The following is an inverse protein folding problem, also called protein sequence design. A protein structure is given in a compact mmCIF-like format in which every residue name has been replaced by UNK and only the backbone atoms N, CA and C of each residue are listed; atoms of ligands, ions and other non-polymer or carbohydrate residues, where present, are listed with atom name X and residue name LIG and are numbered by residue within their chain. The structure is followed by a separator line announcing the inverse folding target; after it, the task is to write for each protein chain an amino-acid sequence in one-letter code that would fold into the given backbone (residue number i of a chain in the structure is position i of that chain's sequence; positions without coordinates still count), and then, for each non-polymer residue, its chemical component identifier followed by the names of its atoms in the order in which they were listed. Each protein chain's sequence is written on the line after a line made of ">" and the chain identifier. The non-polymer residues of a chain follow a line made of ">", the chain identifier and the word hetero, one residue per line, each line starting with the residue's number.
data_IF_289041102720
#
_entry.id   IF_289041102720
#
_cell.length_a   1.000
_cell.length_b   1.000
_cell.length_c   1.000
_cell.angle_alpha   90.00
_cell.angle_beta   90.00
_cell.angle_gamma   90.00
#
_symmetry.space_group_name_H-M   'P 1'
#
loop_
_entity.id
_entity.type
_entity.pdbx_description
1 polymer ?
#
# COMPACT_ATOMS: atom_id res chain seq x y z
N UNK A 1 -13.03 -13.97 0.55
CA UNK A 1 -13.04 -12.73 1.18
C UNK A 1 -12.22 -12.77 1.90
N UNK A 2 -10.86 -12.35 2.34
CA UNK A 2 -9.43 -12.43 3.04
C UNK A 2 -9.83 -12.44 4.63
N UNK A 3 -9.76 -13.49 5.20
CA UNK A 3 -10.63 -13.39 6.55
C UNK A 3 -9.99 -14.17 7.61
N UNK A 4 -9.79 -13.55 8.62
CA UNK A 4 -8.75 -14.37 9.85
C UNK A 4 -10.16 -15.73 10.31
N UNK A 5 -9.70 -16.27 11.20
CA UNK A 5 -11.00 -17.59 11.64
C UNK A 5 -11.46 -17.04 12.60
N UNK A 6 -11.32 -15.91 13.18
CA UNK A 6 -12.27 -15.24 14.27
C UNK A 6 -13.07 -13.92 13.31
N UNK A 7 -13.53 -13.96 12.05
CA UNK A 7 -14.16 -13.52 11.13
C UNK A 7 -13.48 -11.73 10.92
N UNK A 8 -12.53 -11.70 11.84
CA UNK A 8 -11.89 -9.97 11.08
C UNK A 8 -11.32 -10.29 9.53
N UNK A 9 -11.58 -8.94 8.86
CA UNK A 9 -10.99 -9.18 7.42
C UNK A 9 -9.71 -8.47 7.62
N UNK A 10 -8.46 -8.99 6.81
CA UNK A 10 -7.58 -8.59 7.18
C UNK A 10 -7.34 -7.97 5.01
N UNK A 11 -6.41 -7.20 4.71
CA UNK A 11 -6.00 -6.29 3.37
C UNK A 11 -4.65 -6.73 3.43
N UNK A 12 -3.84 -6.65 2.25
CA UNK A 12 -2.54 -6.45 2.20
C UNK A 12 -2.24 -5.66 1.17
N UNK A 13 -1.65 -4.24 1.57
CA UNK A 13 -0.87 -3.21 0.51
C UNK A 13 0.60 -4.63 -0.03
N UNK A 14 0.20 -4.10 -1.84
CA UNK A 14 1.38 -4.82 -2.10
C UNK A 14 1.62 -3.66 -3.15
N UNK A 15 3.70 -3.36 -3.13
CA UNK A 15 4.23 -2.44 -3.77
C UNK A 15 5.18 -3.36 -4.71
N UNK A 16 4.98 -3.26 -6.00
CA UNK A 16 6.11 -3.70 -6.71
C UNK A 16 6.78 -2.53 -8.03
N UNK A 17 7.88 -2.56 -7.95
CA UNK A 17 8.65 -1.86 -9.29
C UNK A 17 8.06 -2.91 -10.20
N UNK A 18 7.75 -2.25 -11.31
CA UNK A 18 7.12 -2.41 -12.24
C UNK A 18 8.53 -2.88 -13.38
N UNK A 19 9.19 -2.10 -13.50
CA UNK A 19 10.59 -2.42 -14.27
C UNK A 19 11.41 -3.38 -13.90
N UNK A 20 11.64 -3.96 -12.33
CA UNK A 20 12.12 -5.08 -12.32
C UNK A 20 11.65 -6.04 -11.46
N UNK A 21 10.13 -5.78 -11.53
CA UNK A 21 9.31 -6.66 -10.68
C UNK A 21 9.75 -7.26 -9.49
N UNK A 22 10.54 -6.58 -8.68
CA UNK A 22 11.08 -6.31 -7.15
C UNK A 22 9.31 -6.08 -6.10
N UNK A 23 9.22 -6.84 -5.37
CA UNK A 23 8.21 -6.77 -4.58
C UNK A 23 8.70 -5.84 -3.28
N UNK A 24 8.68 -4.72 -3.48
CA UNK A 24 9.35 -3.74 -2.46
C UNK A 24 8.21 -3.72 -1.16
N UNK A 25 7.09 -4.12 -0.85
CA UNK A 25 6.71 -4.19 0.42
C UNK A 25 5.00 -5.07 0.33
N UNK A 26 4.98 -5.93 1.58
CA UNK A 26 4.04 -6.37 1.36
C UNK A 26 3.50 -6.44 2.84
N UNK A 27 2.16 -5.56 2.85
CA UNK A 27 1.95 -4.88 4.68
C UNK A 27 0.55 -5.47 4.61
N UNK A 28 0.36 -6.28 5.28
CA UNK A 28 -1.12 -7.02 5.68
C UNK A 28 -1.38 -5.78 7.13
N UNK A 29 -3.21 -5.95 7.02
CA UNK A 29 -3.59 -4.62 8.21
C UNK A 29 -4.85 -5.54 8.06
N UNK A 30 -5.64 -5.07 9.01
CA UNK A 30 -7.07 -5.19 9.20
C UNK A 30 -7.75 -3.82 8.38
N UNK A 31 -6.70 -2.76 8.53
CA UNK A 31 -7.79 -1.66 7.62
C UNK A 31 -6.09 -0.86 7.13
N UNK A 32 -6.41 -0.91 5.57
CA UNK A 32 -5.67 0.28 4.95
C UNK A 32 -6.09 1.46 4.62
N UNK A 33 -6.61 2.46 5.78
CA UNK A 33 -6.53 4.19 5.33
C UNK A 33 -5.72 4.62 4.57
N UNK A 34 -6.15 5.62 3.96
CA UNK A 34 -4.72 6.29 3.05
C UNK A 34 -3.74 6.69 3.55
N UNK A 35 -3.85 7.34 5.06
CA UNK A 35 -2.58 7.97 6.16
C UNK A 35 -1.60 6.47 6.15
N UNK A 36 -2.41 5.42 6.39
CA UNK A 36 -1.72 3.99 6.54
C UNK A 36 -0.72 3.60 5.27
N UNK A 37 -1.63 3.98 4.07
CA UNK A 37 -0.52 3.45 2.88
C UNK A 37 -0.06 4.85 2.73
N UNK A 38 -0.01 5.86 2.98
CA UNK A 38 1.20 6.80 2.90
C UNK A 38 2.15 7.03 3.76
N UNK A 39 2.08 6.59 5.15
CA UNK A 39 3.45 6.25 5.71
C UNK A 39 4.10 4.99 5.09
N UNK A 40 3.63 4.08 5.20
CA UNK A 40 4.45 3.06 4.03
C UNK A 40 5.06 3.28 2.88
N UNK A 41 4.96 3.99 1.55
CA UNK A 41 5.12 5.13 0.57
C UNK A 41 6.29 5.87 0.76
N UNK A 42 6.17 6.73 2.31
CA UNK A 42 6.86 7.49 2.43
C UNK A 42 8.43 7.03 2.64
N UNK A 43 8.25 5.67 3.66
CA UNK A 43 9.23 4.95 3.84
C UNK A 43 9.92 3.89 2.83
N UNK A 44 9.03 3.75 2.22
CA UNK A 44 9.67 3.07 0.83
C UNK A 44 10.84 3.71 0.32
N UNK A 45 9.79 5.57 0.03
CA UNK A 45 10.73 6.91 -0.86
C UNK A 45 12.08 7.43 0.13
N UNK A 46 12.04 6.65 2.06
CA UNK A 46 13.13 7.14 2.39
C UNK A 46 14.26 6.04 2.46
N UNK A 47 14.12 4.59 2.58
CA UNK A 47 14.88 3.48 2.06
C UNK A 47 15.46 3.42 0.86
N UNK A 48 14.51 4.26 -0.46
CA UNK A 48 14.85 4.07 -1.86
C UNK A 48 14.96 5.55 -2.44
N UNK A 49 14.95 5.23 -3.72
CA UNK A 49 14.64 6.64 -4.52
C UNK A 49 13.34 7.09 -4.96
N UNK A 50 12.54 8.08 -4.77
CA UNK A 50 11.11 8.62 -4.76
C UNK A 50 11.09 8.05 -6.14
N UNK A 51 9.96 7.48 -6.78
CA UNK A 51 9.39 7.10 -8.01
C UNK A 51 8.70 8.33 -8.98
N UNK A 52 9.34 8.08 -10.36
CA UNK A 52 8.84 9.19 -11.26
C UNK A 52 7.22 8.73 -11.47
N UNK A 53 6.34 7.57 -11.25
CA UNK A 53 5.62 7.41 -11.38
C UNK A 53 5.06 6.48 -10.65
N UNK A 54 3.19 6.72 -9.83
CA UNK A 54 2.82 5.39 -9.24
C UNK A 54 1.55 5.05 -10.06
N UNK A 55 1.52 4.06 -10.38
CA UNK A 55 0.03 3.59 -10.59
C UNK A 55 -0.40 2.60 -9.53
N UNK A 56 -1.59 2.85 -9.33
CA UNK A 56 -2.77 2.30 -8.48
C UNK A 56 -3.54 2.00 -9.36
N UNK A 57 -4.35 0.86 -8.79
CA UNK A 57 -5.74 0.18 -8.94
C UNK A 57 -7.18 0.83 -9.09
N UNK A 58 -6.97 1.71 -8.53
CA UNK A 58 -7.70 2.79 -7.87
C UNK A 58 -8.78 1.72 -6.61
N UNK A 59 -8.27 1.25 -5.72
CA UNK A 59 -8.46 1.13 -4.31
C UNK A 59 -9.27 2.00 -3.65
N UNK A 60 -10.21 2.02 -2.76
CA UNK A 60 -10.63 3.36 -2.11
C UNK A 60 -9.91 3.86 -0.79
N UNK A 61 -8.68 3.35 -1.04
CA UNK A 61 -7.38 3.33 0.18
C UNK A 61 -6.65 4.63 -0.79
N UNK A 62 -6.68 4.39 -2.38
CA UNK A 62 -6.29 5.46 -2.86
C UNK A 62 -6.88 7.04 -3.33
N UNK A 63 -8.18 6.75 -3.23
CA UNK A 63 -9.17 7.62 -3.36
C UNK A 63 -9.55 9.41 -2.05
N UNK A 64 -8.39 8.90 -1.08
CA UNK A 64 -8.61 10.10 -0.20
C UNK A 64 -7.71 11.04 0.12
N UNK A 65 -8.24 12.46 0.05
CA UNK A 65 -7.72 13.78 0.55
C UNK A 65 -6.40 13.53 1.62
N UNK A 66 -5.59 12.11 2.26
CA UNK A 66 -5.01 11.93 3.29
C UNK A 66 -3.52 12.90 2.77
N UNK A 67 -3.18 13.51 1.63
CA UNK A 67 -2.52 14.27 0.86
C UNK A 67 -2.72 15.61 1.20
N UNK A 68 -3.79 15.87 1.54
CA UNK A 68 -3.85 18.05 1.77
C UNK A 68 -3.43 18.40 3.20
#
# INVERSE_FOLDING_TARGET
>A
SDQLTDGRRFRILTVVDDCTRECLALVADTSLSGARVARELDRLVMERSKPKMVVSDNGSEFTSNATL
#
